data_IF_508370039019
#
_entry.id   IF_508370039019
#
_cell.length_a   1.000
_cell.length_b   1.000
_cell.length_c   1.000
_cell.angle_alpha   90.00
_cell.angle_beta   90.00
_cell.angle_gamma   90.00
#
_symmetry.space_group_name_H-M   'P 1'
#
loop_
_entity.id
_entity.type
_entity.pdbx_description
1 polymer ?
#
# COMPACT_ATOMS: atom_id res chain seq x y z
N UNK A 1 -0.75 -10.47 27.14
CA UNK A 1 -1.68 -10.55 25.90
C UNK A 1 -0.82 -11.52 25.44
N UNK A 2 -0.29 -12.39 25.48
CA UNK A 2 0.44 -13.86 24.76
C UNK A 2 -0.88 -14.37 23.91
N UNK A 3 -0.33 -14.92 22.89
CA UNK A 3 -1.34 -15.22 22.18
C UNK A 3 -0.89 -15.26 20.61
N UNK A 4 -0.65 -14.22 20.11
CA UNK A 4 -0.94 -13.57 18.50
C UNK A 4 0.08 -14.20 18.01
N UNK A 5 0.98 -15.36 17.52
CA UNK A 5 1.78 -15.52 16.60
C UNK A 5 2.05 -14.70 15.41
N UNK A 6 3.23 -13.71 15.34
CA UNK A 6 3.14 -13.10 14.03
C UNK A 6 3.04 -13.92 13.18
N UNK A 7 2.58 -13.14 12.16
CA UNK A 7 2.24 -14.01 10.50
C UNK A 7 3.74 -14.25 9.95
N UNK A 8 4.07 -15.48 9.55
CA UNK A 8 4.97 -15.71 9.08
C UNK A 8 5.12 -14.49 7.35
N UNK A 9 6.33 -14.39 7.52
CA UNK A 9 6.87 -13.65 6.22
C UNK A 9 5.77 -13.45 4.88
N UNK A 10 6.08 -15.43 4.43
CA UNK A 10 5.32 -15.96 3.17
C UNK A 10 3.90 -15.20 3.46
N UNK A 11 3.37 -15.67 4.79
CA UNK A 11 2.03 -15.02 4.75
C UNK A 11 1.67 -13.83 4.83
N UNK A 12 2.24 -12.75 5.42
CA UNK A 12 2.62 -11.31 5.48
C UNK A 12 2.40 -10.31 3.38
N UNK A 13 3.78 -10.97 3.18
CA UNK A 13 3.69 -10.94 1.15
C UNK A 13 2.54 -11.12 0.64
N UNK A 14 1.49 -11.98 0.87
CA UNK A 14 0.33 -12.02 -0.11
C UNK A 14 -0.80 -10.75 0.26
N UNK A 15 -0.87 -10.17 1.67
CA UNK A 15 -1.56 -8.59 1.86
C UNK A 15 -0.82 -7.86 0.77
N UNK A 16 -1.89 -7.69 0.12
CA UNK A 16 -2.10 -5.97 -1.17
C UNK A 16 -1.15 -4.94 0.09
N UNK A 17 -1.92 -4.70 0.94
CA UNK A 17 -1.42 -3.48 1.56
C UNK A 17 -1.57 -3.52 3.08
N UNK A 18 -0.95 -2.60 3.76
CA UNK A 18 -0.97 -2.67 5.57
C UNK A 18 -1.67 -0.81 5.65
N UNK A 19 -2.41 -0.96 6.60
CA UNK A 19 -3.36 0.48 6.73
C UNK A 19 -2.95 0.08 8.37
N UNK A 20 -2.66 1.49 8.93
CA UNK A 20 -2.93 1.59 10.04
C UNK A 20 -4.22 2.71 10.65
N UNK A 21 -5.25 2.57 11.27
CA UNK A 21 -6.67 2.81 12.06
C UNK A 21 -6.38 4.20 12.73
N UNK A 22 -5.43 3.68 13.53
CA UNK A 22 -4.90 4.75 14.69
C UNK A 22 -6.53 4.57 15.72
N UNK A 23 -5.91 5.16 17.02
CA UNK A 23 -7.20 5.55 17.76
C UNK A 23 -8.22 6.63 17.53
N UNK A 24 -9.67 6.20 17.85
CA UNK A 24 -10.70 7.55 17.10
C UNK A 24 -9.92 8.92 18.23
N UNK A 25 -11.05 9.70 17.67
CA UNK A 25 -10.55 10.93 17.85
C UNK A 25 -11.16 11.08 19.48
N UNK A 26 -11.22 11.67 20.33
CA UNK A 26 -12.21 12.32 21.61
C UNK A 26 -13.57 12.53 21.55
N UNK A 27 -13.78 12.98 20.17
CA UNK A 27 -15.55 13.00 19.66
C UNK A 27 -15.85 12.11 19.41
N UNK A 28 -14.97 11.09 18.61
CA UNK A 28 -15.77 9.51 17.85
C UNK A 28 -15.87 8.43 19.02
N UNK A 29 -15.12 8.98 19.92
CA UNK A 29 -14.99 8.16 21.10
C UNK A 29 -16.15 8.50 22.64
N UNK A 30 -16.29 9.72 22.38
CA UNK A 30 -17.41 10.28 23.13
C UNK A 30 -18.58 9.97 22.47
N UNK A 31 -18.84 9.94 21.29
CA UNK A 31 -19.71 9.30 20.74
C UNK A 31 -20.01 7.76 20.11
N UNK A 32 -19.34 6.79 21.00
CA UNK A 32 -19.35 5.43 20.96
C UNK A 32 -20.01 5.57 22.48
N UNK A 33 -19.30 6.01 23.27
CA UNK A 33 -19.73 5.95 24.85
C UNK A 33 -21.12 6.63 25.06
N UNK A 34 -22.38 7.25 23.89
CA UNK A 34 -23.18 7.56 24.06
C UNK A 34 -24.09 6.83 23.78
N UNK A 35 -23.75 6.23 22.70
CA UNK A 35 -24.65 5.41 21.81
C UNK A 35 -24.58 3.54 22.43
N UNK A 36 -23.78 3.65 23.13
CA UNK A 36 -23.49 1.89 23.92
C UNK A 36 -24.64 1.61 24.85
N UNK A 37 -25.39 0.56 24.14
CA UNK A 37 -26.72 -0.21 24.49
C UNK A 37 -28.25 0.43 23.46
N UNK A 38 -27.37 1.44 22.41
CA UNK A 38 -28.60 1.37 21.36
C UNK A 38 -28.57 0.32 20.45
N UNK A 39 -29.90 0.39 19.35
CA UNK A 39 -29.26 -0.49 18.54
C UNK A 39 -28.39 -0.50 18.01
N UNK A 40 -27.64 -1.83 17.37
CA UNK A 40 -26.19 -2.16 16.59
C UNK A 40 -26.39 -1.21 15.36
N UNK A 41 -25.24 -0.11 14.99
CA UNK A 41 -25.08 0.47 13.86
C UNK A 41 -25.12 -0.21 12.07
N UNK A 42 -25.26 -1.57 13.08
CA UNK A 42 -24.83 -2.68 11.61
C UNK A 42 -26.25 -2.37 10.95
N UNK A 43 -27.40 -2.70 11.80
CA UNK A 43 -28.68 -2.86 11.53
C UNK A 43 -28.99 -1.59 10.74
N UNK A 44 -28.54 -0.40 10.60
CA UNK A 44 -28.77 0.77 9.67
C UNK A 44 -28.09 1.01 8.38
N UNK A 45 -27.19 -0.56 8.26
CA UNK A 45 -26.37 -0.15 6.86
C UNK A 45 -26.72 -1.03 5.96
N UNK A 46 -26.87 0.01 4.63
CA UNK A 46 -27.58 -0.15 3.39
C UNK A 46 -26.88 -0.16 1.89
N UNK A 47 -26.61 -1.17 1.18
CA UNK A 47 -25.92 -1.55 0.11
C UNK A 47 -25.94 0.06 -0.34
N UNK A 48 -24.60 0.35 -0.94
CA UNK A 48 -24.48 1.37 -1.59
C UNK A 48 -23.66 1.17 -2.96
N UNK A 49 -23.60 -0.09 -3.29
CA UNK A 49 -24.00 -0.34 -4.78
C UNK A 49 -23.82 -2.27 -4.44
N UNK A 50 -23.73 -2.54 -6.28
CA UNK A 50 -23.95 -3.61 -6.80
C UNK A 50 -23.02 -4.25 -7.23
N UNK A 51 -23.05 -6.05 -7.27
CA UNK A 51 -21.94 -6.52 -8.18
C UNK A 51 -21.61 -6.03 -9.33
N UNK A 52 -22.21 -5.68 -10.07
CA UNK A 52 -22.16 -5.44 -11.89
C UNK A 52 -21.42 -4.20 -11.83
N UNK A 53 -22.03 -3.33 -11.15
CA UNK A 53 -21.21 -1.52 -10.84
C UNK A 53 -19.66 -1.93 -10.18
N UNK A 54 -19.45 -2.78 -8.87
CA UNK A 54 -18.31 -3.39 -8.97
C UNK A 54 -17.25 -3.86 -9.65
N UNK A 55 -17.94 -4.98 -10.77
CA UNK A 55 -17.10 -5.59 -11.60
C UNK A 55 -16.71 -4.38 -13.14
N UNK A 56 -17.92 -3.61 -13.16
CA UNK A 56 -17.36 -2.31 -14.12
C UNK A 56 -16.43 -1.72 -13.76
N UNK A 57 -16.16 -1.26 -12.22
CA UNK A 57 -15.18 -0.63 -11.80
C UNK A 57 -13.75 -1.34 -11.56
N UNK A 58 -13.97 -2.87 -11.53
CA UNK A 58 -12.48 -3.30 -11.61
C UNK A 58 -12.35 -3.46 -13.41
N UNK A 59 -12.87 -3.59 -14.26
CA UNK A 59 -12.62 -3.68 -15.72
C UNK A 59 -12.32 -2.26 -15.91
N UNK A 60 -12.84 -1.09 -15.79
CA UNK A 60 -12.45 0.38 -16.03
C UNK A 60 -10.80 0.11 -15.26
N UNK A 61 -10.95 -0.45 -14.14
CA UNK A 61 -9.68 -0.19 -13.33
C UNK A 61 -7.97 -0.44 -14.27
N UNK A 62 -8.48 -1.84 -14.90
CA UNK A 62 -7.67 -2.88 -15.27
C UNK A 62 -7.31 -1.95 -16.80
N UNK A 63 -8.38 -1.38 -17.39
CA UNK A 63 -8.14 -0.41 -18.23
C UNK A 63 -7.22 0.81 -18.18
N UNK A 64 -7.10 1.22 -17.19
CA UNK A 64 -5.98 1.98 -16.85
C UNK A 64 -4.76 1.86 -17.46
N UNK A 65 -3.79 2.81 -18.27
CA UNK A 65 -2.70 2.34 -18.79
C UNK A 65 -1.40 2.63 -17.97
N UNK A 66 -0.22 1.76 -17.84
CA UNK A 66 0.60 2.07 -17.20
C UNK A 66 2.11 2.03 -18.42
N UNK A 67 2.59 2.98 -18.52
CA UNK A 67 3.54 3.24 -19.33
C UNK A 67 4.96 2.22 -18.89
N UNK A 68 5.84 1.86 -20.28
CA UNK A 68 6.83 0.90 -19.72
C UNK A 68 7.94 1.80 -18.73
N UNK A 69 8.18 3.11 -18.79
CA UNK A 69 9.22 3.62 -18.01
C UNK A 69 8.72 3.76 -16.09
N UNK A 70 7.30 4.00 -16.01
CA UNK A 70 6.79 3.31 -14.81
C UNK A 70 6.66 1.96 -14.10
N UNK A 71 6.39 0.84 -15.02
CA UNK A 71 7.37 -0.35 -14.99
C UNK A 71 8.56 -0.71 -14.34
N UNK A 72 9.51 0.20 -15.28
CA UNK A 72 10.61 0.46 -14.43
C UNK A 72 11.28 0.81 -13.33
N UNK A 73 10.40 2.35 -13.30
CA UNK A 73 10.52 2.55 -11.99
C UNK A 73 10.07 2.06 -11.05
N UNK A 74 8.71 0.96 -10.52
CA UNK A 74 8.63 0.17 -10.09
C UNK A 74 9.96 -0.82 -9.67
N UNK A 75 10.21 -1.28 -10.78
CA UNK A 75 11.19 -2.53 -10.36
C UNK A 75 12.78 -2.02 -10.38
N UNK A 76 12.84 -0.67 -10.54
CA UNK A 76 14.31 -0.43 -9.68
C UNK A 76 13.82 0.03 -8.53
N UNK A 77 12.56 0.41 -7.69
CA UNK A 77 12.16 0.87 -6.23
C UNK A 77 12.47 -0.65 -5.77
N UNK A 78 11.66 -1.74 -6.46
CA UNK A 78 11.71 -2.89 -5.72
C UNK A 78 13.36 -3.53 -5.65
N UNK A 79 14.46 -3.60 -6.60
CA UNK A 79 15.58 -3.76 -6.85
C UNK A 79 16.41 -2.96 -5.53
N UNK A 80 16.21 -1.26 -5.79
CA UNK A 80 16.88 -0.84 -4.15
C UNK A 80 16.32 -1.49 -3.12
N UNK A 81 15.22 -2.23 -2.71
CA UNK A 81 14.60 -2.88 -1.69
C UNK A 81 15.78 -4.07 -1.24
N UNK A 82 16.50 -4.74 -2.61
CA UNK A 82 16.52 -6.00 -2.33
C UNK A 82 18.59 -5.71 -2.09
N UNK A 83 18.57 -4.20 -2.51
CA UNK A 83 20.25 -4.27 -2.04
C UNK A 83 20.68 -3.49 -0.99
N UNK A 84 19.46 -3.13 -0.40
CA UNK A 84 19.57 -1.94 0.63
C UNK A 84 20.32 -2.82 1.88
N UNK A 85 21.37 -1.91 2.06
CA UNK A 85 22.14 -2.89 3.48
C UNK A 85 21.35 -3.22 4.57
N UNK A 86 20.23 -2.60 5.31
CA UNK A 86 19.64 -2.71 6.34
C UNK A 86 18.54 -3.65 6.68
N UNK A 87 18.16 -4.11 4.90
CA UNK A 87 17.33 -5.56 4.50
C UNK A 87 17.86 -6.53 4.49
N UNK A 88 17.25 -7.58 4.99
CA UNK A 88 17.89 -8.88 4.85
C UNK A 88 17.23 -9.52 3.67
N UNK A 89 15.78 -9.33 3.49
CA UNK A 89 14.66 -9.81 2.51
C UNK A 89 13.98 -8.40 2.03
N UNK A 90 13.98 -8.06 0.84
CA UNK A 90 13.71 -6.69 0.31
C UNK A 90 11.91 -7.51 -0.84
N UNK A 91 11.41 -6.36 -1.38
CA UNK A 91 10.10 -6.77 -1.69
C UNK A 91 10.37 -7.76 -2.98
N UNK A 92 9.06 -9.05 -2.90
CA UNK A 92 8.87 -10.17 -3.87
C UNK A 92 8.51 -9.58 -4.99
N UNK A 93 8.45 -10.24 -6.55
CA UNK A 93 7.95 -9.32 -7.68
C UNK A 93 6.16 -10.03 -7.34
N UNK A 94 5.60 -10.44 -6.64
CA UNK A 94 4.07 -10.18 -6.55
C UNK A 94 3.78 -8.52 -5.92
N UNK A 95 5.04 -8.17 -4.61
CA UNK A 95 4.79 -6.82 -4.31
C UNK A 95 4.58 -5.42 -5.52
N UNK A 96 5.64 -6.15 -6.39
CA UNK A 96 5.26 -4.99 -7.60
C UNK A 96 4.66 -5.31 -8.27
N UNK A 97 3.60 -6.28 -8.66
CA UNK A 97 2.04 -6.53 -9.22
C UNK A 97 1.24 -5.86 -8.20
N UNK A 98 1.36 -5.98 -7.21
CA UNK A 98 0.26 -5.31 -6.42
C UNK A 98 0.52 -3.55 -6.19
N UNK A 99 1.54 -3.13 -6.45
CA UNK A 99 1.98 -2.21 -6.38
C UNK A 99 1.35 -1.52 -7.91
N UNK A 100 1.79 -1.94 -9.00
CA UNK A 100 1.11 -1.47 -10.61
C UNK A 100 -0.56 -1.62 -10.31
N UNK A 101 -1.29 -2.43 -9.95
CA UNK A 101 -2.83 -2.57 -9.19
C UNK A 101 -2.93 -1.65 -8.83
N UNK A 102 -2.87 -1.10 -7.57
CA UNK A 102 -2.84 -0.23 -6.70
C UNK A 102 -2.47 0.62 -7.52
N UNK A 103 -1.70 1.29 -8.28
CA UNK A 103 -1.53 2.44 -9.22
C UNK A 103 -2.47 3.14 -10.04
N UNK A 104 -2.78 1.87 -10.67
CA UNK A 104 -4.59 1.80 -11.48
C UNK A 104 -5.57 2.63 -10.96
N UNK A 105 -5.85 1.72 -9.55
CA UNK A 105 -7.14 2.23 -8.81
C UNK A 105 -6.80 3.60 -8.70
N UNK A 106 -5.74 3.95 -7.80
CA UNK A 106 -5.44 5.26 -7.39
C UNK A 106 -5.71 6.33 -8.26
N UNK A 107 -5.20 6.36 -10.19
CA UNK A 107 -5.28 6.65 -10.92
C UNK A 107 -6.63 6.66 -11.80
N UNK A 108 -7.33 6.10 -11.43
CA UNK A 108 -8.72 5.84 -11.74
C UNK A 108 -9.61 6.60 -10.57
N UNK A 109 -9.23 6.28 -9.49
CA UNK A 109 -10.23 7.12 -7.85
C UNK A 109 -9.97 8.85 -8.59
N UNK A 110 -8.93 8.87 -9.29
CA UNK A 110 -8.25 10.95 -9.60
C UNK A 110 -8.79 11.39 -10.97
N UNK A 111 -9.57 10.20 -11.50
CA UNK A 111 -10.24 10.65 -13.51
C UNK A 111 -9.57 10.24 -14.20
N UNK A 112 -8.09 9.96 -13.82
CA UNK A 112 -7.02 9.60 -14.54
C UNK A 112 -6.92 7.94 -15.58
N UNK A 113 -7.07 8.54 -16.66
CA UNK A 113 -6.61 7.19 -17.57
C UNK A 113 -5.37 6.58 -17.89
N UNK A 114 -4.63 6.70 -16.84
CA UNK A 114 -2.61 6.67 -16.81
C UNK A 114 -2.30 6.44 -15.22
N UNK A 115 -1.53 6.14 -14.93
CA UNK A 115 -0.48 5.87 -14.11
C UNK A 115 0.65 7.08 -14.08
N UNK A 116 0.68 7.79 -12.46
CA UNK A 116 2.09 8.62 -12.85
C UNK A 116 2.83 8.43 -11.95
N UNK A 117 4.34 9.12 -11.73
CA UNK A 117 4.85 8.36 -10.96
C UNK A 117 4.90 8.67 -9.01
N UNK A 118 3.89 9.70 -9.22
CA UNK A 118 3.57 10.17 -7.93
C UNK A 118 2.54 9.19 -7.15
N UNK A 119 1.65 8.52 -8.23
CA UNK A 119 1.03 7.34 -7.61
C UNK A 119 1.56 6.05 -7.62
N UNK A 120 3.12 6.23 -7.76
CA UNK A 120 4.05 5.12 -7.21
C UNK A 120 4.06 5.41 -5.61
N UNK A 121 5.20 6.50 -5.59
CA UNK A 121 5.07 7.15 -4.64
C UNK A 121 4.59 7.51 -3.35
N UNK A 122 3.03 7.59 -3.52
CA UNK A 122 2.34 7.73 -2.75
C UNK A 122 1.85 6.68 -2.09
N UNK A 123 2.09 5.20 -3.11
CA UNK A 123 1.61 3.91 -2.56
C UNK A 123 2.81 3.13 -2.06
N UNK A 124 3.69 3.42 -2.17
CA UNK A 124 5.25 2.58 -2.12
C UNK A 124 4.87 1.65 -0.65
N UNK A 125 4.85 2.87 0.07
CA UNK A 125 5.05 3.00 2.01
C UNK A 125 4.16 1.73 2.30
N UNK A 126 2.55 2.09 2.08
CA UNK A 126 1.47 1.13 2.39
C UNK A 126 2.01 -0.29 1.71
N UNK A 127 2.09 -0.39 0.45
CA UNK A 127 2.27 -1.30 0.10
C UNK A 127 3.82 -2.50 0.51
N UNK A 128 4.64 -1.88 0.34
CA UNK A 128 6.06 -2.66 0.62
C UNK A 128 6.74 -2.76 2.06
N UNK A 129 6.17 -1.58 2.82
CA UNK A 129 6.81 -1.30 4.11
C UNK A 129 6.62 -2.69 4.82
N UNK A 130 5.45 -3.46 4.53
CA UNK A 130 5.43 -4.59 5.62
C UNK A 130 5.67 -5.82 4.94
N UNK A 131 6.55 -6.00 4.01
CA UNK A 131 6.88 -7.08 3.11
C UNK A 131 8.65 -7.23 3.89
N UNK A 132 9.13 -5.81 3.92
CA UNK A 132 10.35 -5.56 4.45
C UNK A 132 10.58 -6.69 6.01
N UNK A 133 12.23 -7.43 5.76
CA UNK A 133 12.79 -7.98 6.99
C UNK A 133 14.34 -7.70 6.64
N UNK A 134 13.89 -6.47 8.15
CA UNK A 134 15.76 -5.81 8.28
C UNK A 134 16.64 -6.93 8.70
N UNK A 135 17.81 -6.61 8.72
CA UNK A 135 18.83 -7.36 9.00
C UNK A 135 19.09 -7.15 10.92
N UNK A 136 18.85 -7.80 11.99
CA UNK A 136 19.78 -7.84 12.53
C UNK A 136 18.40 -7.01 14.53
N UNK A 137 16.84 -7.56 13.90
CA UNK A 137 15.90 -6.40 14.71
C UNK A 137 15.13 -7.71 14.40
N UNK A 138 15.88 -8.67 15.28
CA UNK A 138 14.82 -9.71 15.84
C UNK A 138 14.70 -9.55 17.18
N UNK A 139 13.24 -8.91 17.65
CA UNK A 139 12.59 -8.83 18.51
C UNK A 139 12.12 -7.67 19.00
N UNK A 140 12.27 -6.47 18.49
CA UNK A 140 11.91 -5.03 17.80
C UNK A 140 10.09 -4.76 18.03
N UNK A 141 9.82 -3.63 18.76
CA UNK A 141 8.26 -3.96 18.77
C UNK A 141 7.45 -3.41 17.39
N UNK A 142 6.15 -3.72 17.05
CA UNK A 142 6.04 -4.06 15.59
C UNK A 142 5.92 -2.58 14.93
N UNK A 143 5.54 -2.05 15.84
CA UNK A 143 5.57 -0.31 15.50
C UNK A 143 6.59 0.19 15.25
N UNK A 144 7.73 0.44 15.58
CA UNK A 144 9.66 1.13 15.84
C UNK A 144 9.56 0.17 14.33
N UNK A 145 9.69 -1.07 13.44
CA UNK A 145 9.70 -1.86 12.40
C UNK A 145 8.95 -1.22 11.56
N UNK A 146 7.93 -0.78 11.91
CA UNK A 146 7.29 -0.55 11.15
C UNK A 146 7.59 0.80 10.34
N UNK A 147 7.91 1.78 11.27
CA UNK A 147 8.57 3.74 11.32
C UNK A 147 10.18 3.21 10.30
N UNK A 148 10.40 2.20 10.72
CA UNK A 148 12.20 1.92 10.11
C UNK A 148 11.42 1.29 8.57
N UNK A 149 10.42 0.99 8.18
CA UNK A 149 10.40 0.22 6.92
C UNK A 149 9.97 1.29 6.14
N UNK A 150 8.86 2.54 6.91
CA UNK A 150 8.28 3.88 5.76
C UNK A 150 9.43 4.66 5.53
N UNK A 151 10.55 4.59 6.57
CA UNK A 151 11.80 5.62 6.31
C UNK A 151 12.87 5.02 5.47
N UNK A 152 13.04 4.00 5.48
CA UNK A 152 13.29 3.09 4.23
C UNK A 152 12.87 3.28 2.98
N UNK A 153 12.04 3.03 2.88
CA UNK A 153 11.45 3.35 1.55
C UNK A 153 11.12 4.71 0.88
N UNK A 154 11.09 5.57 1.94
CA UNK A 154 11.26 7.12 1.46
C UNK A 154 12.42 7.73 0.96
N UNK A 155 13.40 6.90 2.22
CA UNK A 155 14.93 6.88 1.65
C UNK A 155 14.89 6.31 -0.16
N UNK A 156 14.66 5.42 -0.10
CA UNK A 156 14.74 4.49 -1.71
C UNK A 156 14.32 5.34 -2.83
N UNK A 157 13.21 6.07 -2.48
CA UNK A 157 12.38 7.02 -3.26
C UNK A 157 12.99 8.28 -3.50
N UNK A 158 13.88 8.92 -2.75
CA UNK A 158 14.40 9.54 -2.80
C UNK A 158 15.82 9.74 -4.03
N UNK A 159 16.09 8.27 -3.80
CA UNK A 159 17.44 7.91 -4.50
C UNK A 159 17.77 7.37 -5.76
N UNK A 160 16.14 7.05 -6.01
CA UNK A 160 15.66 6.26 -7.60
C UNK A 160 14.76 7.11 -8.54
N UNK A 161 16.15 7.30 -9.48
CA UNK A 161 15.40 8.47 -10.37
C UNK A 161 13.86 8.47 -10.86
N UNK A 162 13.16 9.69 -10.83
CA UNK A 162 11.90 9.50 -11.69
C UNK A 162 12.14 9.33 -12.88
N UNK A 163 11.53 8.54 -13.86
CA UNK A 163 10.52 8.41 -14.88
C UNK A 163 10.85 9.19 -16.20
N UNK A 164 11.94 9.48 -17.00
CA UNK A 164 11.79 10.84 -17.67
C UNK A 164 10.43 10.91 -18.63
N UNK A 165 10.40 11.95 -18.92
CA UNK A 165 8.69 12.14 -20.25
C UNK A 165 9.14 11.46 -21.30
N UNK A 166 8.36 10.99 -21.73
CA UNK A 166 8.47 10.63 -23.23
C UNK A 166 8.94 11.43 -23.96
N UNK A 167 9.75 11.88 -24.86
CA UNK A 167 10.51 12.85 -25.90
C UNK A 167 9.23 12.42 -26.57
N UNK A 168 8.28 13.74 -27.16
CA UNK A 168 7.58 13.62 -28.26
C UNK A 168 8.35 13.47 -29.16
N UNK A 169 8.10 12.46 -29.94
CA UNK A 169 8.81 12.67 -31.28
C UNK A 169 7.44 13.02 -32.11
N UNK A 170 7.91 14.68 -32.28
CA UNK A 170 6.85 15.62 -33.71
C UNK A 170 7.29 14.83 -34.85
#
# INVERSE_FOLDING_TARGET
>A
MEGTYRLPEAQRDRFMARITMGYPTRSAELAILKHHGAASPLDEIRPVTDTQTIRWIMSTVLGVHVATEIHEYILDIIGATRSHESIRLGASPRAALHLVRACRARAAMSGRGYVIPDDVQALAAPILAHRLVFSGRSGVASHETARAAESVIKSILRQVPLPERPRQHR
#
